data_IF_301011780396
#
_entry.id   IF_301011780396
#
_cell.length_a   1.000
_cell.length_b   1.000
_cell.length_c   1.000
_cell.angle_alpha   90.00
_cell.angle_beta   90.00
_cell.angle_gamma   90.00
#
_symmetry.space_group_name_H-M   'P 1'
#
loop_
_entity.id
_entity.type
_entity.pdbx_description
1 polymer ?
#
# COMPACT_ATOMS: atom_id res chain seq x y z
N UNK A 1 -16.10 65.98 82.90
CA UNK A 1 -17.58 66.21 82.03
C UNK A 1 -17.64 67.18 80.68
N UNK A 2 -17.56 66.87 79.56
CA UNK A 2 -18.00 67.91 78.25
C UNK A 2 -16.58 67.91 77.21
N UNK A 3 -15.96 66.94 76.89
CA UNK A 3 -16.63 66.45 75.21
C UNK A 3 -16.01 67.73 74.31
N UNK A 4 -15.34 67.40 72.85
CA UNK A 4 -15.79 67.20 71.92
C UNK A 4 -14.40 67.22 70.89
N UNK A 5 -14.68 66.63 69.87
CA UNK A 5 -13.44 66.18 69.11
C UNK A 5 -14.33 66.81 67.60
N UNK A 6 -13.61 66.94 66.25
CA UNK A 6 -13.81 67.31 65.04
C UNK A 6 -13.41 66.27 64.23
N UNK A 7 -14.30 65.72 62.90
CA UNK A 7 -14.64 65.26 62.08
C UNK A 7 -13.66 64.21 61.40
N UNK A 8 -13.99 63.11 60.78
CA UNK A 8 -13.88 62.10 59.87
C UNK A 8 -14.45 62.62 58.69
N UNK A 9 -13.49 62.92 57.84
CA UNK A 9 -14.28 62.91 56.63
C UNK A 9 -15.15 61.90 55.90
N UNK A 10 -16.39 62.21 55.04
CA UNK A 10 -17.18 61.22 54.29
C UNK A 10 -17.30 61.61 52.91
N UNK A 11 -16.68 61.69 51.82
CA UNK A 11 -16.79 61.94 50.50
C UNK A 11 -17.57 61.23 49.40
N UNK A 12 -18.88 61.63 49.75
CA UNK A 12 -19.28 60.68 49.29
C UNK A 12 -19.98 61.22 47.83
N UNK A 13 -19.17 61.04 46.90
CA UNK A 13 -19.64 61.64 45.61
C UNK A 13 -20.16 60.22 44.43
N UNK A 14 -21.54 60.47 45.06
CA UNK A 14 -22.65 59.78 43.72
C UNK A 14 -22.35 60.76 42.44
N UNK A 15 -21.81 60.52 41.24
CA UNK A 15 -22.03 60.60 39.97
C UNK A 15 -23.35 60.03 39.69
N UNK A 16 -24.54 60.28 39.11
CA UNK A 16 -25.28 60.00 38.33
C UNK A 16 -24.79 60.17 36.83
N UNK A 17 -25.10 58.37 36.67
CA UNK A 17 -24.32 58.82 34.98
C UNK A 17 -25.67 58.95 33.67
N UNK A 18 -25.35 59.74 33.00
CA UNK A 18 -26.20 60.50 32.00
C UNK A 18 -26.59 59.20 30.96
N UNK A 19 -27.99 59.79 30.34
CA UNK A 19 -28.83 59.16 29.71
C UNK A 19 -28.49 58.61 28.65
N UNK A 20 -27.58 59.74 28.10
CA UNK A 20 -26.44 59.29 26.67
C UNK A 20 -25.49 57.97 26.49
N UNK A 21 -24.79 57.84 28.31
CA UNK A 21 -23.87 56.98 28.06
C UNK A 21 -24.78 55.56 28.01
N UNK A 22 -25.61 55.60 29.18
CA UNK A 22 -26.43 54.16 29.03
C UNK A 22 -27.23 53.95 27.98
N UNK A 23 -27.45 54.40 27.07
CA UNK A 23 -27.79 53.95 25.91
C UNK A 23 -26.79 53.67 24.78
N UNK A 24 -25.56 54.58 24.49
CA UNK A 24 -24.55 54.61 23.87
C UNK A 24 -23.77 52.89 24.47
N UNK A 25 -23.99 52.89 25.69
CA UNK A 25 -23.58 51.26 26.49
C UNK A 25 -24.65 49.93 25.87
N UNK A 26 -25.75 50.52 25.86
CA UNK A 26 -26.88 49.38 25.44
C UNK A 26 -26.55 49.28 23.33
N UNK A 27 -26.38 49.97 22.76
CA UNK A 27 -26.11 50.22 21.16
C UNK A 27 -24.64 49.16 21.58
N UNK A 28 -23.27 49.55 21.98
CA UNK A 28 -22.35 48.84 21.92
C UNK A 28 -22.66 46.76 22.22
N UNK A 29 -22.93 46.52 23.60
CA UNK A 29 -23.62 45.76 24.20
C UNK A 29 -24.97 44.98 22.90
N UNK A 30 -25.89 45.35 22.33
CA UNK A 30 -26.15 44.40 21.02
C UNK A 30 -25.48 44.39 19.94
N UNK A 31 -23.94 45.77 19.69
CA UNK A 31 -22.93 45.15 18.53
C UNK A 31 -21.76 44.23 18.62
N UNK A 32 -21.57 43.85 20.06
CA UNK A 32 -21.14 42.98 20.32
C UNK A 32 -21.80 41.45 20.28
N UNK A 33 -22.71 41.50 21.07
CA UNK A 33 -23.65 40.71 20.63
C UNK A 33 -23.91 40.02 19.35
N UNK A 34 -24.48 41.15 18.58
CA UNK A 34 -24.45 40.68 17.31
C UNK A 34 -23.36 39.98 16.21
N UNK A 35 -21.88 40.59 16.98
CA UNK A 35 -21.24 39.88 16.09
C UNK A 35 -20.58 38.96 16.67
N UNK A 36 -21.03 38.48 18.01
CA UNK A 36 -20.63 37.02 18.40
C UNK A 36 -21.49 35.87 17.53
N UNK A 37 -22.47 36.18 17.92
CA UNK A 37 -23.78 35.83 17.20
C UNK A 37 -23.50 35.18 15.59
N UNK A 38 -23.00 36.49 14.71
CA UNK A 38 -22.11 35.62 13.60
C UNK A 38 -21.10 35.46 13.57
N UNK A 39 -19.97 35.36 14.25
CA UNK A 39 -19.28 34.28 14.65
C UNK A 39 -19.52 32.99 14.85
N UNK A 40 -20.39 32.71 15.96
CA UNK A 40 -20.47 31.23 16.22
C UNK A 40 -21.58 30.68 15.17
N UNK A 41 -22.34 31.54 14.31
CA UNK A 41 -23.18 30.77 13.11
C UNK A 41 -22.35 30.43 11.96
N UNK A 42 -21.39 31.19 11.81
CA UNK A 42 -20.46 31.42 11.08
C UNK A 42 -18.99 29.47 10.86
N UNK A 43 -18.88 29.55 12.72
CA UNK A 43 -18.16 28.54 13.11
C UNK A 43 -18.65 27.58 12.76
N UNK A 44 -19.76 27.58 13.01
CA UNK A 44 -20.71 26.35 12.60
C UNK A 44 -21.63 25.48 11.84
N UNK A 45 -21.67 26.69 10.62
CA UNK A 45 -21.38 26.47 9.32
C UNK A 45 -20.18 25.69 8.66
N UNK A 46 -19.17 26.30 8.87
CA UNK A 46 -18.11 25.68 8.60
C UNK A 46 -17.64 24.26 8.95
N UNK A 47 -18.03 24.07 10.24
CA UNK A 47 -17.97 22.41 11.29
C UNK A 47 -19.05 21.77 10.18
N UNK A 48 -20.14 22.22 9.87
CA UNK A 48 -21.13 21.65 9.14
C UNK A 48 -20.70 21.16 7.86
N UNK A 49 -20.23 22.06 6.86
CA UNK A 49 -19.63 21.87 5.63
C UNK A 49 -18.53 21.00 5.10
N UNK A 50 -17.60 20.53 6.45
CA UNK A 50 -16.27 19.90 6.90
C UNK A 50 -16.70 18.92 7.48
N UNK A 51 -17.80 18.38 7.64
CA UNK A 51 -18.39 17.22 7.55
C UNK A 51 -18.88 16.53 7.04
N UNK A 52 -19.55 17.23 6.30
CA UNK A 52 -20.42 16.32 4.45
C UNK A 52 -19.33 16.35 3.60
N UNK A 53 -18.27 17.53 3.50
CA UNK A 53 -16.80 16.65 2.51
C UNK A 53 -16.47 15.76 3.09
N UNK A 54 -16.43 15.22 4.65
CA UNK A 54 -15.44 14.38 5.37
C UNK A 54 -16.67 12.86 4.89
N UNK A 55 -17.51 13.37 4.57
CA UNK A 55 -18.92 12.63 4.33
C UNK A 55 -18.92 11.61 3.26
N UNK A 56 -18.76 13.22 2.26
CA UNK A 56 -18.94 12.63 0.74
C UNK A 56 -17.54 12.00 0.06
N UNK A 57 -16.31 12.23 0.38
CA UNK A 57 -14.53 11.46 0.39
C UNK A 57 -14.78 10.44 1.03
N UNK A 58 -15.66 9.91 2.17
CA UNK A 58 -15.80 8.72 2.60
C UNK A 58 -16.46 7.59 1.59
N UNK A 59 -17.40 8.17 1.41
CA UNK A 59 -18.62 7.71 0.13
C UNK A 59 -18.02 7.57 -1.16
N UNK A 60 -17.18 8.19 -1.68
CA UNK A 60 -16.29 8.08 -2.99
C UNK A 60 -15.34 7.17 -2.69
N UNK A 61 -14.73 7.49 -1.65
CA UNK A 61 -13.62 6.02 -1.71
C UNK A 61 -14.20 4.79 -1.47
N UNK A 62 -15.56 4.88 -1.07
CA UNK A 62 -16.17 3.21 -1.54
C UNK A 62 -16.47 2.84 -2.13
N UNK A 63 -17.00 3.94 -2.99
CA UNK A 63 -17.67 3.50 -4.64
C UNK A 63 -16.39 3.09 -5.18
N UNK A 64 -15.23 4.15 -5.42
CA UNK A 64 -14.10 3.38 -5.96
C UNK A 64 -13.87 2.04 -5.19
N UNK A 65 -13.88 1.83 -4.19
CA UNK A 65 -13.51 0.17 -4.13
C UNK A 65 -14.51 -0.68 -4.13
N UNK A 66 -15.42 -0.59 -4.32
CA UNK A 66 -16.55 -1.75 -5.01
C UNK A 66 -16.58 -1.69 -6.12
N UNK A 67 -16.12 -0.98 -7.06
CA UNK A 67 -15.96 -0.48 -8.59
C UNK A 67 -14.42 -1.98 -8.70
N UNK A 68 -13.56 -1.66 -8.28
CA UNK A 68 -12.61 -2.24 -8.17
C UNK A 68 -12.44 -3.68 -8.10
N UNK A 69 -13.34 -3.88 -7.07
CA UNK A 69 -13.93 -5.38 -6.33
C UNK A 69 -14.81 -6.09 -7.34
N UNK A 70 -15.78 -5.03 -8.07
CA UNK A 70 -16.50 -5.56 -9.13
C UNK A 70 -15.92 -6.51 -10.55
N UNK A 71 -14.90 -5.42 -10.93
CA UNK A 71 -13.93 -6.02 -11.93
C UNK A 71 -13.00 -6.59 -11.94
N UNK A 72 -12.55 -7.09 -10.44
CA UNK A 72 -11.62 -8.25 -10.02
C UNK A 72 -12.53 -9.25 -10.31
N UNK A 73 -13.80 -9.27 -9.27
CA UNK A 73 -14.42 -10.64 -9.54
C UNK A 73 -14.86 -11.08 -10.64
N UNK A 74 -15.39 -10.17 -11.93
CA UNK A 74 -15.43 -10.25 -13.55
C UNK A 74 -14.27 -10.94 -14.13
N UNK A 75 -13.23 -10.31 -14.02
CA UNK A 75 -12.39 -10.97 -14.52
C UNK A 75 -12.06 -12.47 -14.27
N UNK A 76 -12.13 -12.73 -12.83
CA UNK A 76 -11.92 -13.82 -12.24
C UNK A 76 -13.02 -14.92 -12.37
N UNK A 77 -14.05 -14.42 -12.81
CA UNK A 77 -15.17 -14.99 -13.56
C UNK A 77 -14.69 -15.22 -14.88
N UNK A 78 -14.35 -14.27 -15.70
CA UNK A 78 -13.53 -14.53 -17.30
C UNK A 78 -12.89 -15.62 -17.45
N UNK A 79 -11.59 -15.62 -16.20
CA UNK A 79 -10.58 -16.24 -16.05
C UNK A 79 -11.16 -17.66 -16.10
N UNK A 80 -11.93 -17.74 -14.87
CA UNK A 80 -12.69 -19.14 -14.85
C UNK A 80 -13.39 -19.77 -16.04
N UNK A 81 -14.44 -19.10 -16.98
CA UNK A 81 -14.31 -19.74 -18.28
C UNK A 81 -13.41 -19.79 -19.08
N UNK A 82 -12.27 -19.60 -19.18
CA UNK A 82 -11.42 -19.90 -20.43
C UNK A 82 -10.68 -20.92 -19.66
N UNK A 83 -10.85 -21.25 -18.06
CA UNK A 83 -10.09 -22.83 -17.47
C UNK A 83 -10.54 -23.48 -18.16
N UNK A 84 -12.32 -23.52 -17.65
CA UNK A 84 -13.45 -24.43 -17.81
C UNK A 84 -13.11 -24.93 -19.55
N UNK A 85 -13.05 -23.96 -20.29
CA UNK A 85 -13.12 -24.38 -21.88
C UNK A 85 -11.90 -24.93 -22.37
N UNK A 86 -10.68 -24.84 -21.56
CA UNK A 86 -9.50 -25.28 -21.52
C UNK A 86 -9.05 -26.51 -20.92
N UNK A 87 -10.07 -27.16 -20.37
CA UNK A 87 -10.18 -28.43 -19.75
C UNK A 87 -10.88 -29.39 -20.38
N UNK A 88 -12.28 -28.74 -21.05
CA UNK A 88 -12.94 -29.40 -21.94
C UNK A 88 -12.49 -29.51 -23.17
N UNK A 89 -11.72 -28.69 -23.43
CA UNK A 89 -10.36 -29.04 -25.23
C UNK A 89 -9.48 -29.48 -25.01
N UNK A 90 -9.33 -30.19 -23.93
CA UNK A 90 -7.96 -31.19 -23.66
C UNK A 90 -8.39 -32.47 -23.10
N UNK A 91 -9.32 -32.72 -22.68
CA UNK A 91 -10.15 -33.79 -22.37
C UNK A 91 -11.11 -34.34 -23.99
N UNK A 92 -11.39 -33.43 -24.78
CA UNK A 92 -11.50 -33.86 -26.30
C UNK A 92 -10.64 -34.01 -27.22
N UNK A 93 -9.08 -33.13 -26.41
CA UNK A 93 -7.62 -33.64 -27.10
C UNK A 93 -7.11 -34.96 -26.60
N UNK A 94 -7.59 -35.31 -25.53
CA UNK A 94 -6.73 -36.87 -24.87
C UNK A 94 -7.38 -37.68 -26.00
N UNK A 95 -8.41 -37.69 -26.86
CA UNK A 95 -9.12 -39.29 -27.18
C UNK A 95 -8.76 -38.73 -28.30
N UNK A 96 -7.66 -37.70 -29.32
CA UNK A 96 -6.98 -37.93 -30.47
C UNK A 96 -5.58 -37.94 -30.28
N UNK A 97 -4.78 -37.39 -29.17
CA UNK A 97 -3.05 -37.16 -29.19
C UNK A 97 -2.78 -38.26 -27.98
N UNK A 98 -1.96 -39.20 -28.65
CA UNK A 98 -1.32 -40.66 -28.21
C UNK A 98 -0.30 -39.27 -27.41
N UNK A 99 0.70 -39.86 -26.06
CA UNK A 99 1.71 -38.75 -25.50
C UNK A 99 2.53 -38.84 -25.95
N UNK A 100 3.19 -37.86 -26.98
CA UNK A 100 4.71 -37.67 -26.71
C UNK A 100 5.59 -38.00 -25.73
N UNK A 101 6.42 -38.63 -25.67
CA UNK A 101 7.37 -39.31 -24.22
C UNK A 101 8.29 -38.08 -24.20
N UNK A 102 7.99 -37.09 -23.04
CA UNK A 102 9.00 -36.36 -22.76
C UNK A 102 10.32 -36.91 -22.44
N UNK A 103 11.25 -36.66 -22.80
CA UNK A 103 12.81 -36.55 -22.57
C UNK A 103 13.58 -36.73 -21.38
N UNK A 104 13.63 -37.82 -20.78
CA UNK A 104 14.48 -38.24 -19.40
C UNK A 104 15.22 -36.98 -19.22
N UNK A 105 14.58 -36.36 -17.56
CA UNK A 105 15.08 -35.29 -16.92
C UNK A 105 14.92 -33.97 -17.62
N UNK A 106 13.91 -33.61 -18.24
CA UNK A 106 13.58 -32.01 -18.60
C UNK A 106 11.96 -32.25 -17.43
N UNK A 107 11.83 -30.62 -16.43
CA UNK A 107 11.05 -30.64 -15.93
C UNK A 107 9.90 -29.46 -16.86
N UNK A 108 8.64 -30.55 -16.59
CA UNK A 108 7.15 -29.58 -17.19
C UNK A 108 7.03 -28.26 -16.82
N UNK A 109 7.88 -27.34 -16.75
CA UNK A 109 7.34 -25.58 -16.42
C UNK A 109 6.34 -25.36 -16.27
N UNK A 110 5.34 -26.01 -17.07
CA UNK A 110 4.06 -25.29 -16.96
C UNK A 110 3.70 -26.06 -15.67
N UNK A 111 3.73 -27.35 -15.18
CA UNK A 111 3.29 -28.37 -14.08
C UNK A 111 3.90 -27.30 -13.22
N UNK A 112 5.14 -26.89 -12.97
CA UNK A 112 6.08 -26.82 -11.85
C UNK A 112 5.01 -25.50 -11.27
N UNK A 113 4.66 -25.69 -10.10
CA UNK A 113 4.21 -25.20 -8.96
C UNK A 113 5.41 -24.32 -8.12
N UNK A 114 5.74 -23.23 -8.61
CA UNK A 114 6.78 -21.75 -7.97
C UNK A 114 6.01 -21.27 -7.14
N UNK A 115 4.79 -21.34 -6.63
CA UNK A 115 4.55 -20.70 -5.60
C UNK A 115 4.67 -21.21 -4.23
N UNK A 116 5.07 -22.68 -4.10
CA UNK A 116 5.91 -22.74 -3.05
C UNK A 116 7.26 -22.60 -2.56
N UNK A 117 7.93 -21.81 -3.79
CA UNK A 117 9.52 -21.45 -3.81
C UNK A 117 9.61 -20.18 -3.09
N UNK A 118 10.89 -20.21 -2.44
CA UNK A 118 11.36 -18.75 -1.33
C UNK A 118 10.96 -17.89 -2.54
N UNK A 119 10.70 -16.79 -2.34
CA UNK A 119 10.35 -15.32 -3.12
C UNK A 119 11.37 -14.10 -2.31
N UNK A 120 12.21 -13.92 -3.51
CA UNK A 120 13.22 -12.69 -2.75
C UNK A 120 11.69 -11.51 -3.01
N UNK A 121 12.03 -10.90 -2.01
CA UNK A 121 11.36 -9.41 -1.57
C UNK A 121 12.38 -8.66 -1.04
N UNK A 122 13.22 -8.70 -0.51
CA UNK A 122 14.85 -7.54 -0.44
C UNK A 122 14.75 -6.50 -1.00
N UNK A 123 15.00 -5.53 -0.40
CA UNK A 123 15.90 -5.20 -0.69
C UNK A 123 17.14 -5.35 -1.68
N UNK A 124 17.50 -4.24 -3.06
CA UNK A 124 18.68 -4.59 -3.43
C UNK A 124 19.84 -4.29 -2.97
N UNK A 125 20.70 -5.58 -3.35
CA UNK A 125 22.16 -5.19 -2.62
C UNK A 125 22.22 -5.60 -1.20
N UNK A 126 21.29 -5.92 -0.52
CA UNK A 126 20.88 -6.46 0.79
C UNK A 126 21.77 -7.71 0.94
N UNK A 127 23.07 -8.03 1.10
CA UNK A 127 23.53 -9.62 1.50
C UNK A 127 23.30 -10.19 2.14
N UNK A 128 22.69 -10.11 3.67
CA UNK A 128 22.01 -11.46 4.85
C UNK A 128 21.04 -11.66 3.26
N UNK A 129 19.62 -10.50 3.60
CA UNK A 129 18.84 -11.60 2.55
C UNK A 129 18.82 -11.97 1.21
N UNK A 130 19.64 -11.74 0.71
CA UNK A 130 19.95 -12.06 -0.65
C UNK A 130 21.00 -13.87 -0.61
N UNK A 131 21.98 -13.79 0.49
CA UNK A 131 22.42 -15.09 0.67
C UNK A 131 21.60 -16.17 1.10
N UNK A 132 20.62 -15.77 2.61
CA UNK A 132 19.86 -16.99 2.33
C UNK A 132 18.22 -16.88 1.65
N UNK A 133 18.11 -15.99 0.62
CA UNK A 133 17.37 -16.53 -0.05
C UNK A 133 17.71 -17.57 -1.63
N UNK A 134 18.94 -17.29 -1.52
CA UNK A 134 20.10 -18.31 -2.70
C UNK A 134 19.85 -19.53 -2.61
N UNK A 135 20.52 -19.71 -1.06
CA UNK A 135 20.32 -21.22 -0.19
C UNK A 135 18.97 -22.00 -0.18
N UNK A 136 18.12 -20.72 0.18
CA UNK A 136 16.83 -21.24 -0.04
C UNK A 136 16.11 -21.80 -1.01
N UNK A 137 16.56 -21.19 -2.08
CA UNK A 137 16.06 -21.50 -3.63
C UNK A 137 17.67 -23.05 -3.89
N UNK A 138 18.42 -23.25 -4.04
CA UNK A 138 19.13 -24.32 -3.62
C UNK A 138 18.57 -25.91 -3.25
N UNK A 139 18.01 -25.17 -1.68
CA UNK A 139 17.39 -26.18 -1.06
C UNK A 139 15.96 -26.53 -1.74
N UNK A 140 15.51 -25.46 -2.51
CA UNK A 140 13.82 -26.19 -2.82
C UNK A 140 14.28 -26.33 -4.35
N UNK A 141 15.40 -26.59 -5.28
CA UNK A 141 15.69 -27.55 -6.06
C UNK A 141 15.97 -28.92 -5.96
N UNK A 142 17.30 -28.62 -4.90
CA UNK A 142 17.35 -30.44 -4.19
C UNK A 142 16.38 -31.20 -4.42
N UNK A 143 15.42 -30.46 -3.37
CA UNK A 143 14.11 -31.64 -2.89
C UNK A 143 13.04 -31.13 -3.62
N UNK A 144 13.10 -30.73 -4.94
CA UNK A 144 12.26 -31.02 -6.29
C UNK A 144 12.83 -31.81 -7.09
N UNK A 145 14.36 -32.00 -7.22
CA UNK A 145 14.83 -33.08 -8.50
C UNK A 145 15.44 -32.18 -9.14
N UNK A 146 15.29 -30.64 -9.28
CA UNK A 146 15.37 -30.26 -10.49
C UNK A 146 17.05 -29.97 -10.42
N UNK A 147 17.28 -30.80 -11.61
CA UNK A 147 18.59 -31.64 -12.07
C UNK A 147 19.10 -30.30 -13.34
N UNK A 148 17.99 -30.08 -14.33
CA UNK A 148 18.95 -29.01 -15.41
C UNK A 148 18.52 -27.94 -15.33
N UNK A 149 20.20 -27.39 -15.83
CA UNK A 149 20.73 -25.62 -15.86
C UNK A 149 19.39 -24.91 -15.98
N UNK A 150 18.65 -25.13 -17.39
CA UNK A 150 18.34 -23.98 -17.76
C UNK A 150 16.61 -24.13 -17.53
N UNK A 151 16.63 -25.55 -16.79
CA UNK A 151 15.21 -25.18 -16.06
C UNK A 151 15.45 -24.51 -14.45
N UNK A 152 16.66 -24.78 -14.17
CA UNK A 152 16.85 -23.61 -12.57
C UNK A 152 16.81 -22.57 -13.08
N UNK A 153 17.27 -22.25 -14.27
CA UNK A 153 17.58 -20.82 -14.24
C UNK A 153 16.23 -20.23 -14.37
N UNK A 154 14.99 -20.72 -15.31
CA UNK A 154 13.19 -20.73 -15.63
C UNK A 154 12.96 -20.44 -14.12
N UNK A 155 13.09 -21.19 -13.37
CA UNK A 155 12.38 -21.74 -12.27
C UNK A 155 12.83 -20.47 -11.49
N UNK A 156 13.83 -19.78 -10.79
CA UNK A 156 14.58 -18.32 -10.34
C UNK A 156 13.89 -17.66 -11.03
N UNK A 157 13.84 -17.26 -11.95
CA UNK A 157 13.08 -15.68 -12.74
C UNK A 157 11.88 -15.56 -11.75
N UNK A 158 11.31 -16.99 -11.86
CA UNK A 158 9.79 -16.84 -11.25
C UNK A 158 9.82 -16.89 -9.38
N UNK A 159 10.96 -16.58 -9.32
CA UNK A 159 11.60 -16.67 -7.71
C UNK A 159 12.11 -15.01 -7.00
N UNK A 160 11.62 -14.17 -8.10
CA UNK A 160 12.53 -12.93 -7.89
C UNK A 160 11.00 -12.17 -8.05
N UNK A 161 11.07 -10.92 -7.25
CA UNK A 161 10.15 -10.24 -6.67
C UNK A 161 10.78 -8.62 -6.81
N UNK A 162 12.08 -8.56 -6.53
CA UNK A 162 12.85 -7.71 -6.94
C UNK A 162 12.95 -7.10 -7.99
N UNK A 163 12.85 -5.74 -7.91
CA UNK A 163 12.97 -4.77 -9.48
C UNK A 163 14.58 -4.92 -9.95
N UNK A 164 15.26 -4.79 -9.42
CA UNK A 164 16.65 -4.68 -10.14
C UNK A 164 17.24 -5.82 -10.68
N UNK A 165 16.75 -7.32 -9.83
CA UNK A 165 16.79 -8.31 -10.05
C UNK A 165 16.25 -9.12 -11.77
N UNK A 166 14.80 -8.69 -10.97
CA UNK A 166 14.16 -8.90 -12.35
C UNK A 166 14.46 -8.35 -13.99
N UNK A 167 14.59 -7.03 -13.76
CA UNK A 167 15.29 -6.34 -14.52
C UNK A 167 16.99 -6.99 -15.24
N UNK A 168 17.54 -7.09 -14.43
CA UNK A 168 18.73 -8.17 -14.57
C UNK A 168 18.54 -9.57 -15.27
N UNK A 169 17.38 -10.02 -14.94
CA UNK A 169 17.00 -11.34 -15.15
C UNK A 169 16.43 -11.52 -16.75
N UNK A 170 15.88 -10.51 -17.22
CA UNK A 170 14.66 -10.21 -18.02
C UNK A 170 15.85 -9.47 -19.08
N UNK A 171 16.88 -9.20 -18.99
CA UNK A 171 17.79 -8.73 -20.07
C UNK A 171 19.12 -9.79 -20.34
N UNK A 172 19.29 -10.77 -19.09
CA UNK A 172 20.55 -11.41 -19.18
C UNK A 172 20.13 -13.13 -19.20
N UNK A 173 19.05 -13.54 -18.66
CA UNK A 173 18.41 -14.99 -18.66
C UNK A 173 19.11 -15.40 -19.81
N UNK A 174 18.85 -15.35 -20.95
CA UNK A 174 18.28 -15.81 -22.05
C UNK A 174 19.78 -16.40 -22.26
N UNK A 175 20.97 -15.53 -22.25
CA UNK A 175 22.46 -15.56 -22.75
C UNK A 175 23.26 -16.68 -22.18
N UNK A 176 22.37 -17.38 -20.67
CA UNK A 176 22.77 -18.20 -20.05
C UNK A 176 21.78 -19.65 -19.70
N UNK A 177 20.83 -19.88 -21.04
CA UNK A 177 20.13 -20.95 -21.04
C UNK A 177 20.77 -22.51 -21.64
N UNK A 178 22.03 -21.82 -22.15
CA UNK A 178 23.07 -22.58 -22.67
C UNK A 178 23.96 -22.94 -21.88
N UNK A 179 24.49 -22.60 -21.31
CA UNK A 179 25.13 -21.99 -19.81
C UNK A 179 25.18 -22.88 -18.70
N UNK A 180 26.35 -23.75 -17.88
CA UNK A 180 25.81 -23.58 -16.68
C UNK A 180 24.95 -22.81 -15.56
N UNK A 181 24.85 -23.68 -14.73
CA UNK A 181 23.78 -22.81 -13.34
C UNK A 181 25.28 -22.00 -12.87
N UNK A 182 26.21 -22.76 -12.38
CA UNK A 182 27.27 -22.08 -11.83
C UNK A 182 27.82 -20.81 -11.81
N UNK A 183 27.81 -20.36 -13.81
CA UNK A 183 28.09 -19.48 -14.42
C UNK A 183 26.65 -18.24 -14.55
N UNK A 184 25.96 -18.93 -14.40
CA UNK A 184 24.37 -17.94 -13.93
C UNK A 184 24.63 -17.47 -12.67
N UNK A 185 25.08 -18.29 -11.98
CA UNK A 185 24.97 -17.70 -10.00
C UNK A 185 25.99 -16.99 -10.28
N UNK A 186 27.30 -17.41 -10.77
CA UNK A 186 28.43 -16.35 -10.63
C UNK A 186 28.20 -14.93 -10.90
N UNK A 187 27.47 -15.16 -11.88
CA UNK A 187 27.46 -13.29 -13.13
C UNK A 187 25.77 -13.01 -11.53
N UNK A 188 24.86 -13.37 -11.19
CA UNK A 188 23.90 -12.73 -10.24
C UNK A 188 24.35 -12.40 -9.23
N UNK A 189 25.67 -13.14 -8.32
CA UNK A 189 26.08 -13.05 -7.36
C UNK A 189 26.91 -11.61 -7.62
N UNK A 190 27.63 -11.34 -8.67
CA UNK A 190 28.81 -10.00 -9.24
C UNK A 190 27.50 -8.75 -9.36
N UNK A 191 26.07 -8.84 -9.48
CA UNK A 191 25.24 -8.00 -10.34
C UNK A 191 24.42 -7.74 -8.75
N UNK A 192 24.03 -8.57 -8.06
CA UNK A 192 22.86 -8.82 -6.71
C UNK A 192 23.82 -7.99 -5.33
N UNK A 193 25.17 -8.48 -5.32
CA UNK A 193 26.08 -8.21 -3.80
C UNK A 193 26.83 -6.83 -3.97
N UNK A 194 27.09 -5.52 -3.15
CA UNK A 194 27.59 -4.52 -2.86
C UNK A 194 28.91 -5.12 -3.19
N UNK A 195 29.41 -3.89 -4.17
CA UNK A 195 31.04 -4.45 -4.48
C UNK A 195 32.17 -4.81 -3.66
N UNK A 196 32.18 -4.61 -2.12
CA UNK A 196 32.76 -4.62 -0.76
C UNK A 196 31.99 -5.96 0.19
N UNK A 197 31.59 -6.81 -0.47
CA UNK A 197 30.80 -7.88 0.01
C UNK A 197 31.75 -8.95 0.52
#
# INVERSE_FOLDING_TARGET
MSDETPAHETSGSTRTADASDMQTAKDWFKSVFKLQHAFIAEAQADRRQAAEDRRQALEDCRADWQILISAHQASAARIGRLEELLLAMNIKNEVEARPVQSTPGKINLQKFRTSDGPTYRGPFQETESFLRWIHGVQIFFETKDVTNAADKIKILGNLIAETNLQSFYANKAADFLTKSWEEFKTRLFDFALPTNW
#
